data_IF_650970243692
#
_entry.id   IF_650970243692
#
_cell.length_a   1.000
_cell.length_b   1.000
_cell.length_c   1.000
_cell.angle_alpha   90.00
_cell.angle_beta   90.00
_cell.angle_gamma   90.00
#
_symmetry.space_group_name_H-M   'P 1'
#
loop_
_entity.id
_entity.type
_entity.pdbx_description
1 polymer ?
#
# COMPACT_ATOMS: atom_id res chain seq x y z
N UNK A 1 -35.59 -52.21 3.14
CA UNK A 1 -34.44 -51.68 3.08
C UNK A 1 -34.97 -50.25 3.10
N UNK A 2 -34.67 -50.03 4.21
CA UNK A 2 -35.08 -48.65 5.19
C UNK A 2 -34.29 -47.30 4.16
N UNK A 3 -34.96 -46.39 3.72
CA UNK A 3 -33.83 -45.54 3.35
C UNK A 3 -34.10 -44.29 4.37
N UNK A 4 -33.17 -43.68 5.43
CA UNK A 4 -33.54 -43.09 6.12
C UNK A 4 -33.25 -41.75 5.70
N UNK A 5 -34.19 -40.56 5.95
CA UNK A 5 -34.97 -39.38 5.73
C UNK A 5 -33.57 -38.51 6.56
N UNK A 6 -32.93 -37.84 5.77
CA UNK A 6 -32.39 -36.53 6.29
C UNK A 6 -32.29 -35.29 5.20
N UNK A 7 -32.88 -34.35 5.62
CA UNK A 7 -33.09 -33.34 5.45
C UNK A 7 -32.85 -32.08 5.81
N UNK A 8 -31.27 -31.95 5.30
CA UNK A 8 -30.54 -30.86 5.87
C UNK A 8 -31.15 -29.62 4.92
N UNK A 9 -32.18 -28.89 5.80
CA UNK A 9 -32.27 -27.42 5.40
C UNK A 9 -30.93 -26.36 6.16
N UNK A 10 -30.31 -26.46 5.27
CA UNK A 10 -29.23 -24.96 6.11
C UNK A 10 -29.35 -23.98 5.17
N UNK A 11 -30.08 -22.87 5.77
CA UNK A 11 -31.13 -21.56 5.74
C UNK A 11 -30.24 -20.58 4.67
N UNK A 12 -31.31 -20.05 3.80
CA UNK A 12 -30.45 -18.69 3.32
C UNK A 12 -30.77 -17.67 4.25
N UNK A 13 -29.50 -16.66 4.85
CA UNK A 13 -29.53 -15.65 5.33
C UNK A 13 -28.67 -14.22 4.68
N UNK A 14 -29.06 -13.75 3.46
CA UNK A 14 -28.20 -12.45 3.20
C UNK A 14 -28.67 -11.55 4.49
N UNK A 15 -27.85 -11.64 4.77
CA UNK A 15 -27.97 -10.10 5.72
C UNK A 15 -26.39 -9.47 5.72
N UNK A 16 -25.98 -8.35 5.30
CA UNK A 16 -24.55 -7.58 5.50
C UNK A 16 -24.13 -7.67 4.64
N UNK A 17 -24.05 -6.84 3.41
CA UNK A 17 -22.67 -6.53 2.78
C UNK A 17 -22.05 -5.54 3.57
N UNK A 18 -21.25 -6.22 4.80
CA UNK A 18 -20.40 -5.34 5.13
C UNK A 18 -19.26 -5.76 4.65
N UNK A 19 -18.45 -4.78 3.49
CA UNK A 19 -17.59 -4.72 2.67
C UNK A 19 -16.64 -5.58 3.22
N UNK A 20 -16.61 -7.03 2.45
CA UNK A 20 -15.02 -7.46 2.44
C UNK A 20 -13.92 -6.30 2.05
N UNK A 21 -13.30 -5.87 3.09
CA UNK A 21 -12.42 -4.88 2.52
C UNK A 21 -11.30 -5.90 2.97
N UNK A 22 -10.29 -5.82 2.08
CA UNK A 22 -9.06 -6.69 2.58
C UNK A 22 -8.17 -6.54 4.05
N UNK A 23 -7.61 -6.90 4.88
CA UNK A 23 -7.26 -6.25 6.23
C UNK A 23 -6.36 -5.28 5.89
N UNK A 24 -5.31 -5.70 4.30
CA UNK A 24 -4.06 -4.86 4.15
C UNK A 24 -5.06 -3.58 4.14
N UNK A 25 -6.15 -3.27 3.35
CA UNK A 25 -6.89 -2.30 3.13
C UNK A 25 -7.30 -1.14 4.11
N UNK A 26 -7.91 -1.75 5.33
CA UNK A 26 -7.99 -1.09 6.26
C UNK A 26 -6.65 -0.69 7.17
N UNK A 27 -6.06 -1.43 7.09
CA UNK A 27 -4.49 -0.96 7.72
C UNK A 27 -4.25 0.13 7.25
N UNK A 28 -3.88 -0.04 6.13
CA UNK A 28 -3.58 1.02 4.79
C UNK A 28 -4.21 2.33 5.41
N UNK A 29 -5.63 2.53 5.37
CA UNK A 29 -6.08 3.37 5.66
C UNK A 29 -6.00 4.01 6.96
N UNK A 30 -5.41 3.16 8.29
CA UNK A 30 -5.39 3.62 9.65
C UNK A 30 -3.78 4.53 9.56
N UNK A 31 -3.23 3.67 8.53
CA UNK A 31 -1.58 4.46 8.50
C UNK A 31 -1.86 5.99 7.86
N UNK A 32 -2.66 5.58 6.70
CA UNK A 32 -2.71 7.05 6.06
C UNK A 32 -3.32 7.94 6.99
N UNK A 33 -4.32 7.87 7.59
CA UNK A 33 -5.11 9.18 7.96
C UNK A 33 -4.21 9.20 9.55
N UNK A 34 -3.20 8.76 10.15
CA UNK A 34 -2.37 8.58 11.18
C UNK A 34 -1.29 9.42 11.20
N UNK A 35 -0.93 9.53 9.66
CA UNK A 35 0.24 10.56 9.03
C UNK A 35 -0.38 11.70 8.25
N UNK A 36 -1.63 11.62 8.06
CA UNK A 36 -2.25 13.16 7.35
C UNK A 36 -2.59 13.66 8.46
N UNK A 37 -2.73 13.17 9.81
CA UNK A 37 -3.38 14.33 10.85
C UNK A 37 -1.83 14.88 11.73
N UNK A 38 -0.87 13.78 11.30
CA UNK A 38 0.42 14.44 11.94
C UNK A 38 0.89 15.54 11.19
N UNK A 39 1.02 15.40 9.85
CA UNK A 39 1.25 16.23 8.64
C UNK A 39 0.55 17.57 8.83
N UNK A 40 -0.90 17.58 8.99
CA UNK A 40 -1.42 18.72 9.77
C UNK A 40 -0.80 19.32 10.83
N UNK A 41 -0.92 18.83 12.37
CA UNK A 41 -0.54 19.27 13.18
C UNK A 41 0.77 19.18 13.56
N UNK A 42 1.38 19.25 12.68
CA UNK A 42 3.01 20.00 12.34
C UNK A 42 3.02 21.29 11.32
N UNK A 43 1.68 21.62 10.85
CA UNK A 43 1.66 22.77 10.20
C UNK A 43 2.43 23.07 8.78
N UNK A 44 2.93 21.69 8.21
CA UNK A 44 3.63 21.92 6.93
C UNK A 44 2.73 22.85 5.65
N UNK A 45 3.65 23.77 4.80
CA UNK A 45 2.68 24.35 4.33
C UNK A 45 1.85 23.62 2.89
N UNK A 46 2.74 22.46 2.49
CA UNK A 46 2.00 21.62 1.33
C UNK A 46 0.86 20.80 1.77
N UNK A 47 0.22 20.39 3.57
CA UNK A 47 -0.24 20.05 4.26
C UNK A 47 -1.89 20.96 3.78
N UNK A 48 -1.73 22.31 3.62
CA UNK A 48 -2.55 23.26 3.26
C UNK A 48 -2.76 23.01 1.61
N UNK A 49 -2.21 22.80 0.98
CA UNK A 49 -2.66 22.46 -0.46
C UNK A 49 -3.93 21.96 -0.92
N UNK A 50 -4.80 22.41 -1.68
CA UNK A 50 -6.34 21.80 -2.40
C UNK A 50 -5.75 20.37 -2.92
N UNK A 51 -6.45 18.99 -2.36
CA UNK A 51 -6.04 17.93 -3.04
C UNK A 51 -4.96 17.19 -2.09
N UNK A 52 -4.12 18.09 -1.38
CA UNK A 52 -3.02 17.26 -0.93
C UNK A 52 -3.27 15.72 0.12
N UNK A 53 -4.39 15.90 0.66
CA UNK A 53 -5.38 14.53 1.30
C UNK A 53 -5.11 13.33 0.12
N UNK A 54 -5.67 13.40 -1.07
CA UNK A 54 -6.04 12.94 -2.03
C UNK A 54 -4.52 12.04 -2.94
N UNK A 55 -3.35 13.27 -3.32
CA UNK A 55 -2.10 13.16 -3.61
C UNK A 55 -1.62 12.39 -2.43
N UNK A 56 -1.80 12.02 -0.96
CA UNK A 56 -1.22 11.29 -0.26
C UNK A 56 -1.86 10.18 -0.23
N UNK A 57 -3.37 9.73 -0.56
CA UNK A 57 -3.96 8.59 -0.55
C UNK A 57 -3.18 8.31 -1.52
N UNK A 58 -3.31 8.66 -2.81
CA UNK A 58 -2.77 8.32 -4.04
C UNK A 58 -0.66 7.55 -3.97
N UNK A 59 -0.14 8.29 -2.85
CA UNK A 59 1.25 7.83 -2.45
C UNK A 59 0.86 6.38 -2.16
N UNK A 60 0.17 6.60 -1.04
CA UNK A 60 -0.03 5.14 -0.43
C UNK A 60 -0.46 4.14 -1.40
N UNK A 61 -0.91 4.36 -2.16
CA UNK A 61 -1.50 3.31 -3.28
C UNK A 61 -0.66 2.74 -4.17
N UNK A 62 0.30 3.88 -4.88
CA UNK A 62 1.44 3.87 -5.74
C UNK A 62 2.35 2.47 -4.61
N UNK A 63 2.29 2.69 -3.64
CA UNK A 63 3.30 1.89 -2.96
C UNK A 63 3.32 0.47 -2.74
N UNK A 64 3.99 -0.32 -2.83
CA UNK A 64 3.71 -1.75 -2.42
C UNK A 64 3.56 -2.36 -0.85
N UNK A 65 2.52 -3.11 -0.28
CA UNK A 65 1.55 -3.25 1.12
C UNK A 65 2.66 -3.27 2.12
N UNK A 66 3.92 -3.94 2.05
CA UNK A 66 5.01 -3.59 3.20
C UNK A 66 5.46 -2.46 3.81
N UNK A 67 5.57 -1.11 2.69
CA UNK A 67 5.14 0.08 2.82
C UNK A 67 4.25 0.56 3.91
N UNK A 68 3.26 -0.08 4.55
CA UNK A 68 2.40 0.54 5.86
C UNK A 68 3.04 0.04 6.55
N UNK A 69 3.81 -1.38 6.52
CA UNK A 69 4.35 -2.17 7.91
C UNK A 69 5.66 -1.22 8.21
N UNK A 70 6.41 -0.54 7.27
CA UNK A 70 7.46 -0.20 7.50
C UNK A 70 7.42 1.41 7.78
N UNK A 71 6.37 1.64 7.61
CA UNK A 71 6.39 3.41 7.52
C UNK A 71 6.46 3.59 9.92
N UNK A 72 6.96 4.60 10.21
CA UNK A 72 7.04 5.40 10.92
C UNK A 72 6.40 6.58 11.29
N UNK A 73 5.22 6.11 11.39
CA UNK A 73 3.84 7.37 11.20
C UNK A 73 4.57 8.55 12.55
N UNK A 74 5.38 8.25 13.59
CA UNK A 74 5.68 9.16 14.51
C UNK A 74 6.84 9.97 13.27
N UNK A 75 7.31 9.65 12.34
CA UNK A 75 7.88 10.31 11.52
C UNK A 75 7.53 10.80 10.07
N UNK A 76 6.08 11.39 10.80
CA UNK A 76 5.38 11.56 9.28
C UNK A 76 6.17 12.63 8.25
N UNK A 77 7.16 13.69 8.52
CA UNK A 77 7.58 14.46 7.54
C UNK A 77 9.13 13.39 6.91
N UNK A 78 8.93 12.45 7.19
CA UNK A 78 9.56 11.44 6.53
C UNK A 78 9.04 10.91 5.04
N UNK A 79 7.33 10.74 5.29
CA UNK A 79 6.52 10.00 4.44
C UNK A 79 6.23 11.49 3.45
N UNK A 80 6.56 12.59 3.97
CA UNK A 80 6.64 13.78 2.80
C UNK A 80 7.60 13.93 2.02
N UNK A 81 8.50 13.83 2.73
CA UNK A 81 9.99 14.25 2.07
C UNK A 81 10.32 12.56 1.00
N UNK A 82 10.04 11.70 1.39
CA UNK A 82 10.02 10.51 0.09
C UNK A 82 9.07 10.41 -0.50
N UNK A 83 7.70 10.92 -0.63
CA UNK A 83 6.91 11.67 -1.67
C UNK A 83 7.31 12.74 -2.34
N UNK A 84 8.23 13.55 -2.02
CA UNK A 84 8.66 15.03 -2.57
C UNK A 84 10.11 14.20 -3.48
N UNK A 85 10.72 13.07 -3.24
CA UNK A 85 11.92 12.51 -3.84
C UNK A 85 11.42 11.67 -4.75
N UNK A 86 10.41 10.81 -5.02
CA UNK A 86 9.71 10.28 -5.57
C UNK A 86 9.16 11.15 -6.95
N UNK A 87 8.80 12.44 -6.35
CA UNK A 87 7.83 13.39 -7.32
C UNK A 87 9.12 14.21 -8.46
N UNK A 88 10.16 14.63 -7.16
CA UNK A 88 11.92 14.74 -8.38
C UNK A 88 12.38 13.72 -8.97
N UNK A 89 12.46 12.35 -8.94
CA UNK A 89 13.05 11.74 -9.57
C UNK A 89 11.86 11.21 -11.16
N UNK A 90 11.02 11.80 -11.34
CA UNK A 90 10.02 11.72 -12.06
C UNK A 90 10.89 12.56 -13.48
N UNK A 91 11.13 13.46 -13.01
CA UNK A 91 12.65 14.79 -13.82
C UNK A 91 13.59 13.07 -14.30
N UNK A 92 13.94 13.02 -15.78
CA UNK A 92 14.91 12.46 -15.83
C UNK A 92 16.17 13.21 -15.58
N UNK A 93 16.42 14.35 -15.36
CA UNK A 93 17.44 15.03 -15.11
C UNK A 93 17.74 14.70 -13.39
N UNK A 94 16.71 14.28 -12.42
CA UNK A 94 16.80 14.32 -11.32
C UNK A 94 17.11 12.70 -11.06
N UNK A 95 17.01 11.91 -11.92
CA UNK A 95 16.95 10.61 -11.55
C UNK A 95 18.50 10.32 -10.92
N UNK A 96 18.61 8.95 -10.22
CA UNK A 96 19.72 8.70 -9.22
C UNK A 96 20.65 8.07 -10.57
N UNK A 97 22.34 8.61 -10.78
CA UNK A 97 22.75 7.94 -12.21
C UNK A 97 22.97 6.71 -11.71
N UNK A 98 22.41 5.14 -12.04
CA UNK A 98 22.57 3.80 -11.55
C UNK A 98 23.30 3.41 -13.04
N UNK A 99 24.23 2.41 -12.44
CA UNK A 99 25.19 1.69 -13.92
C UNK A 99 24.73 0.68 -13.38
N UNK A 100 24.41 -0.16 -14.50
CA UNK A 100 23.90 -1.21 -14.20
C UNK A 100 24.83 -2.09 -15.35
N UNK A 101 25.59 -2.96 -14.32
CA UNK A 101 26.59 -4.08 -15.10
C UNK A 101 25.76 -5.11 -14.73
N UNK A 102 25.62 -5.67 -16.26
CA UNK A 102 24.83 -6.84 -16.71
C UNK A 102 25.34 -7.84 -16.91
N UNK A 103 25.24 -8.71 -15.56
CA UNK A 103 25.59 -10.47 -15.46
C UNK A 103 24.99 -11.58 -15.70
N UNK A 104 25.81 -12.48 -16.94
CA UNK A 104 25.35 -13.00 -17.68
C UNK A 104 25.76 -14.26 -16.41
N UNK A 105 24.28 -15.07 -16.57
CA UNK A 105 24.71 -16.57 -15.55
C UNK A 105 24.56 -17.52 -16.89
N UNK A 106 25.78 -18.15 -17.03
CA UNK A 106 25.77 -19.34 -17.76
C UNK A 106 25.44 -20.71 -16.29
N UNK A 107 23.95 -21.20 -17.23
CA UNK A 107 23.42 -22.36 -16.67
C UNK A 107 24.00 -23.50 -17.55
N UNK A 108 24.81 -23.85 -16.33
CA UNK A 108 25.19 -25.36 -16.79
C UNK A 108 24.52 -26.59 -16.85
N UNK A 109 24.25 -27.26 -18.26
CA UNK A 109 23.29 -27.85 -17.87
C UNK A 109 23.91 -29.68 -17.22
N UNK A 110 23.49 -30.00 -15.82
CA UNK A 110 24.05 -31.09 -15.14
C UNK A 110 23.85 -31.81 -16.02
N UNK A 111 24.63 -33.03 -17.14
CA UNK A 111 23.99 -34.01 -17.65
C UNK A 111 24.01 -35.23 -16.65
N UNK A 112 22.86 -35.42 -16.38
CA UNK A 112 22.60 -36.83 -15.47
C UNK A 112 22.82 -38.18 -16.27
#
# INVERSE_FOLDING_TARGET
>A
MAIEEDTESCGSRATDSIAQTNPGHRQKLEVYHEVLRRIQELNYEEANLPGFDDQLWLHFNRLPARYTLDVNVDRAEDVLMHKRLLHLAEDPANQPAFDVRLVQVKMFDVLI
#
